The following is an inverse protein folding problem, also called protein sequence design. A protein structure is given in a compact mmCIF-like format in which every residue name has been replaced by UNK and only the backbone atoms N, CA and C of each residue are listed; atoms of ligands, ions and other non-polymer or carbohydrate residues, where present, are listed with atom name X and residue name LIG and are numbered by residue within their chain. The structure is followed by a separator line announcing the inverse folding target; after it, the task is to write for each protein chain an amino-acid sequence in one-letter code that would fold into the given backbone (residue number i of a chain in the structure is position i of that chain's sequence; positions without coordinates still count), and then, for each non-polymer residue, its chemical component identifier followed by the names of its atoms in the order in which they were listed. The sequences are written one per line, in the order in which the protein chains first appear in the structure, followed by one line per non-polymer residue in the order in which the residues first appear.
data_IF_769855930065
#
_entry.id   IF_769855930065
#
_cell.length_a   1.000
_cell.length_b   1.000
_cell.length_c   1.000
_cell.angle_alpha   90.00
_cell.angle_beta   90.00
_cell.angle_gamma   90.00
#
_symmetry.space_group_name_H-M   'P 1'
#
loop_
_entity.id
_entity.type
_entity.pdbx_description
1 polymer ?
#
# COMPACT_ATOMS: atom_id res chain seq x y z
N UNK A 1 -10.64 -6.73 12.09
CA UNK A 1 -10.35 -7.57 13.32
C UNK A 1 -11.32 -8.72 12.95
N UNK A 2 -12.70 -8.66 12.87
CA UNK A 2 -13.59 -9.97 13.18
C UNK A 2 -13.39 -11.20 11.77
N UNK A 3 -12.81 -10.22 11.05
CA UNK A 3 -12.83 -11.37 9.80
C UNK A 3 -11.67 -11.98 9.55
N UNK A 4 -10.41 -11.50 10.34
CA UNK A 4 -8.73 -12.21 10.10
C UNK A 4 -8.45 -12.92 11.27
N UNK A 5 -9.22 -12.12 12.73
CA UNK A 5 -9.06 -12.56 13.81
C UNK A 5 -10.47 -13.02 14.63
N UNK A 6 -10.68 -13.80 14.69
CA UNK A 6 -12.04 -14.20 14.92
C UNK A 6 -11.86 -14.26 16.78
N UNK A 7 -10.82 -15.19 17.55
CA UNK A 7 -10.71 -15.20 18.45
C UNK A 7 -10.50 -13.86 19.64
N UNK A 8 -9.59 -12.90 18.65
CA UNK A 8 -9.24 -11.60 19.49
C UNK A 8 -10.64 -10.97 19.63
N UNK A 9 -11.07 -10.94 18.03
CA UNK A 9 -12.42 -10.06 18.21
C UNK A 9 -13.42 -9.61 19.22
N UNK A 10 -14.07 -10.89 19.69
CA UNK A 10 -15.12 -10.97 20.82
C UNK A 10 -14.39 -10.39 22.01
N UNK A 11 -12.86 -10.06 22.29
CA UNK A 11 -12.30 -9.73 23.58
C UNK A 11 -12.83 -8.37 23.30
N UNK A 12 -12.79 -7.44 22.58
CA UNK A 12 -13.22 -6.18 22.32
C UNK A 12 -14.65 -5.58 22.77
N UNK A 13 -14.15 -5.03 23.45
CA UNK A 13 -15.81 -3.82 23.64
C UNK A 13 -15.97 -3.07 22.28
N UNK A 14 -17.00 -3.38 21.01
CA UNK A 14 -16.95 -2.35 19.77
C UNK A 14 -17.97 -1.51 20.06
N UNK A 15 -18.74 -1.31 21.13
CA UNK A 15 -19.42 -0.10 21.28
C UNK A 15 -19.09 1.15 21.66
N UNK A 16 -17.77 0.84 22.51
CA UNK A 16 -16.85 1.98 22.60
C UNK A 16 -15.71 2.53 21.78
N UNK A 17 -15.68 3.63 21.77
CA UNK A 17 -14.50 4.27 20.26
C UNK A 17 -13.46 3.77 20.57
N UNK A 18 -12.98 3.11 20.04
CA UNK A 18 -11.02 2.94 19.43
C UNK A 18 -10.43 4.27 19.54
N UNK A 19 -8.85 3.98 19.82
CA UNK A 19 -7.84 5.56 19.30
C UNK A 19 -6.66 4.76 18.92
N UNK A 20 -6.57 5.14 18.04
CA UNK A 20 -5.28 5.51 17.09
C UNK A 20 -4.20 5.94 17.83
N UNK A 21 -3.04 5.14 18.45
CA UNK A 21 -1.48 5.96 18.73
C UNK A 21 -0.42 5.82 18.24
N UNK A 22 -0.72 6.24 16.84
CA UNK A 22 0.02 6.67 15.72
C UNK A 22 1.41 7.58 16.02
N UNK A 23 1.03 8.03 16.74
CA UNK A 23 2.30 9.25 17.12
C UNK A 23 3.50 8.36 18.42
N UNK A 24 2.49 7.84 19.12
CA UNK A 24 3.24 7.19 20.20
C UNK A 24 4.07 5.87 19.97
N UNK A 25 3.04 5.36 18.90
CA UNK A 25 4.04 4.00 18.00
C UNK A 25 5.29 4.52 17.31
N UNK A 26 5.22 5.72 16.41
CA UNK A 26 6.55 6.41 15.62
C UNK A 26 7.48 6.77 16.87
N UNK A 27 7.39 7.29 17.96
CA UNK A 27 8.15 7.32 18.80
C UNK A 27 8.84 5.77 19.92
N UNK A 28 8.03 4.86 19.85
CA UNK A 28 8.90 4.08 19.43
C UNK A 28 9.57 3.29 18.68
N UNK A 29 9.06 3.31 17.56
CA UNK A 29 9.82 3.06 16.18
C UNK A 29 10.56 3.46 15.58
N UNK A 30 12.13 4.37 16.46
CA UNK A 30 12.77 5.37 15.99
C UNK A 30 14.12 4.78 15.57
N UNK A 31 14.60 5.03 14.80
CA UNK A 31 15.94 5.07 14.08
C UNK A 31 16.05 3.94 12.90
N UNK A 32 16.20 2.83 12.66
CA UNK A 32 16.72 1.91 11.91
C UNK A 32 15.73 1.45 10.39
N UNK A 33 14.56 2.03 10.46
CA UNK A 33 13.66 1.88 9.81
C UNK A 33 12.38 2.62 9.46
N UNK A 34 13.07 4.16 8.78
CA UNK A 34 12.83 5.24 7.81
C UNK A 34 12.11 4.97 6.56
N UNK A 35 11.65 3.49 6.47
CA UNK A 35 10.74 3.26 4.70
C UNK A 35 10.01 2.54 4.90
N UNK A 36 9.60 1.62 5.75
CA UNK A 36 8.20 1.04 6.16
C UNK A 36 7.34 1.20 6.65
N UNK A 37 7.22 2.18 7.62
CA UNK A 37 6.01 2.81 8.56
C UNK A 37 4.70 2.92 8.43
N UNK A 38 3.69 2.99 7.15
CA UNK A 38 2.57 3.00 6.96
C UNK A 38 1.22 2.32 7.09
N UNK A 39 2.18 0.88 7.37
CA UNK A 39 0.84 -0.17 7.71
C UNK A 39 0.94 -0.82 8.75
N UNK A 40 1.57 -0.38 9.76
CA UNK A 40 1.62 -1.20 10.95
C UNK A 40 0.49 0.41 11.64
N UNK A 41 -0.09 -0.34 12.57
CA UNK A 41 -1.19 0.66 13.42
C UNK A 41 -0.89 -0.12 14.95
N UNK A 42 -0.53 0.57 15.74
CA UNK A 42 -1.12 0.40 17.29
C UNK A 42 -2.93 0.92 17.93
N UNK A 43 -3.28 0.50 17.98
CA UNK A 43 -4.73 0.85 18.71
C UNK A 43 -4.93 -0.07 20.07
N UNK A 44 -5.38 1.34 20.30
CA UNK A 44 -5.50 1.21 22.07
C UNK A 44 -7.29 1.14 21.76
N UNK A 45 -7.96 -0.37 22.49
CA UNK A 45 -9.28 -0.72 22.80
C UNK A 45 -9.60 -1.07 24.24
N UNK A 46 -10.57 -1.56 24.14
CA UNK A 46 -11.55 -1.68 26.04
C UNK A 46 -11.66 -3.55 25.54
N UNK A 47 -11.41 -3.87 26.70
CA UNK A 47 -12.49 -5.07 26.65
C UNK A 47 -13.84 -5.08 27.46
N UNK A 48 -14.74 -6.00 27.25
CA UNK A 48 -15.50 -6.12 27.69
C UNK A 48 -16.00 -5.66 29.36
N UNK A 49 -15.37 -6.08 30.22
CA UNK A 49 -14.84 -5.57 31.76
C UNK A 49 -14.33 -4.02 31.66
N UNK A 50 -14.19 -3.60 30.61
CA UNK A 50 -14.12 -2.30 30.57
C UNK A 50 -12.05 -1.60 31.08
N UNK A 51 -11.68 -2.80 30.92
CA UNK A 51 -9.62 -3.14 30.87
C UNK A 51 -9.33 -2.50 29.38
N UNK A 52 -8.36 -1.24 29.62
CA UNK A 52 -7.60 -0.87 28.43
C UNK A 52 -6.72 -2.16 27.94
N UNK A 53 -7.26 -2.30 26.46
CA UNK A 53 -5.75 -3.20 25.91
C UNK A 53 -4.97 -2.31 24.28
N UNK A 54 -3.91 -2.77 24.37
CA UNK A 54 -3.20 -2.26 22.46
C UNK A 54 -3.49 -3.54 21.89
N UNK A 55 -3.68 -2.94 20.48
CA UNK A 55 -2.99 -3.93 19.67
C UNK A 55 -2.61 -3.65 18.32
N UNK A 56 -1.32 -4.33 18.48
CA UNK A 56 -0.52 -3.72 17.74
C UNK A 56 -0.86 -4.80 16.18
N UNK A 57 -1.35 -4.01 15.35
CA UNK A 57 -1.59 -4.74 14.15
C UNK A 57 -0.27 -4.22 13.38
N UNK A 58 0.49 -5.32 12.69
CA UNK A 58 1.74 -5.52 11.54
C UNK A 58 1.00 -5.77 10.49
N UNK A 59 1.28 -4.94 9.14
CA UNK A 59 0.53 -5.79 7.79
C UNK A 59 1.57 -5.42 6.88
N UNK A 60 2.41 -6.30 7.07
CA UNK A 60 3.78 -6.96 5.99
C UNK A 60 3.20 -6.66 4.39
N UNK A 61 3.55 -5.51 3.59
CA UNK A 61 2.94 -5.33 2.12
C UNK A 61 4.30 -5.94 1.67
N UNK A 62 4.92 -6.08 2.44
CA UNK A 62 6.26 -6.10 1.00
C UNK A 62 6.34 -7.88 0.46
N UNK A 63 6.97 -7.69 -0.69
CA UNK A 63 6.47 -9.33 -1.76
C UNK A 63 7.98 -10.60 -1.10
N UNK A 64 8.68 -10.02 -0.24
CA UNK A 64 9.65 -10.73 0.43
C UNK A 64 9.66 -11.40 1.33
N UNK A 65 9.96 -11.74 1.96
CA UNK A 65 10.08 -13.00 3.36
C UNK A 65 11.29 -11.77 4.00
N UNK A 66 11.20 -11.40 5.55
CA UNK A 66 12.01 -10.62 5.91
C UNK A 66 12.32 -11.72 7.40
N UNK A 67 13.95 -11.76 7.21
CA UNK A 67 14.36 -12.65 8.40
C UNK A 67 14.28 -12.15 10.27
N UNK A 68 14.30 -10.78 9.71
CA UNK A 68 14.18 -10.06 11.56
C UNK A 68 12.51 -10.02 12.00
N UNK A 69 11.20 -10.54 10.94
CA UNK A 69 10.35 -10.02 11.31
C UNK A 69 9.62 -10.72 12.51
N UNK A 70 9.89 -11.67 13.26
CA UNK A 70 9.13 -12.23 14.78
C UNK A 70 10.12 -10.92 15.68
N UNK A 71 11.54 -11.15 15.46
CA UNK A 71 12.26 -10.22 15.96
C UNK A 71 11.64 -8.75 16.35
N UNK A 72 11.18 -8.00 15.64
CA UNK A 72 10.90 -6.81 15.28
C UNK A 72 9.26 -6.99 15.76
N UNK A 73 8.43 -7.94 15.72
CA UNK A 73 7.24 -8.13 16.22
C UNK A 73 7.54 -8.32 18.16
N UNK A 74 8.33 -9.20 18.29
CA UNK A 74 8.62 -9.12 19.42
C UNK A 74 9.23 -7.30 20.26
N UNK A 75 10.38 -6.65 19.08
CA UNK A 75 10.68 -5.24 20.28
C UNK A 75 9.67 -4.65 19.96
N UNK A 76 8.50 -4.63 19.52
CA UNK A 76 7.68 -3.48 19.25
C UNK A 76 6.56 -3.88 20.58
N UNK A 77 6.23 -5.04 20.93
CA UNK A 77 5.53 -5.20 21.94
C UNK A 77 5.98 -4.74 22.94
N UNK A 78 7.44 -5.48 23.49
CA UNK A 78 8.40 -5.39 24.65
C UNK A 78 8.39 -3.19 24.69
N UNK A 79 8.55 -2.86 23.57
CA UNK A 79 8.34 -1.03 23.55
C UNK A 79 7.40 -0.56 24.07
N UNK A 80 6.22 -1.46 23.97
CA UNK A 80 5.11 -1.09 23.82
C UNK A 80 4.41 -1.10 25.40
N UNK A 81 5.40 -2.46 25.92
CA UNK A 81 5.08 -2.86 27.33
C UNK A 81 5.89 -1.55 28.24
N UNK A 82 6.80 -1.57 27.91
CA UNK A 82 7.62 0.01 28.63
C UNK A 82 7.18 0.93 28.87
N UNK A 83 6.72 1.83 27.29
CA UNK A 83 5.84 2.75 27.37
C UNK A 83 4.51 2.88 28.24
N UNK A 84 3.68 1.83 27.83
CA UNK A 84 2.49 1.89 28.43
C UNK A 84 2.27 1.01 29.93
N UNK A 85 3.16 -0.10 30.38
CA UNK A 85 2.91 -0.95 31.22
C UNK A 85 1.85 -2.16 31.06
N UNK A 86 1.62 -2.00 29.92
CA UNK A 86 1.37 -3.41 29.68
C UNK A 86 1.18 -3.92 28.21
N UNK A 87 1.59 -5.20 28.01
CA UNK A 87 1.63 -6.09 26.57
C UNK A 87 0.22 -5.71 25.74
N UNK A 88 0.59 -5.76 24.30
CA UNK A 88 -0.07 -5.51 23.65
C UNK A 88 -0.71 -6.89 22.75
N UNK A 89 -1.88 -6.93 22.55
CA UNK A 89 -1.85 -8.27 21.85
C UNK A 89 -1.46 -7.73 20.22
N UNK A 90 -0.33 -8.73 19.74
CA UNK A 90 0.52 -9.03 18.49
C UNK A 90 -0.07 -9.55 17.71
N UNK A 91 -0.59 -9.20 16.76
CA UNK A 91 -1.52 -9.54 15.01
C UNK A 91 -0.43 -9.20 14.10
N UNK A 92 -0.27 -10.45 13.01
CA UNK A 92 0.55 -9.96 11.66
C UNK A 92 -0.87 -10.23 10.91
N UNK A 93 -0.66 -9.43 9.56
CA UNK A 93 -1.17 -10.06 8.26
C UNK A 93 -0.21 -9.34 7.54
N UNK A 94 0.27 -11.36 6.58
CA UNK A 94 1.24 -11.36 5.88
C UNK A 94 0.67 -11.32 4.09
N UNK A 95 0.92 -10.20 3.32
CA UNK A 95 0.21 -10.23 2.36
C UNK A 95 1.34 -10.53 0.98
N UNK A 96 2.09 -11.07 1.66
CA UNK A 96 3.24 -11.79 0.16
C UNK A 96 3.09 -13.48 -0.10
N UNK A 97 3.58 -13.57 -1.33
CA UNK A 97 2.83 -14.22 -2.59
C UNK A 97 4.01 -15.97 -1.77
N UNK A 98 4.80 -15.70 -0.75
CA UNK A 98 5.95 -17.20 -0.38
C UNK A 98 4.86 -17.61 0.50
N UNK A 99 4.22 -19.03 -0.07
CA UNK A 99 2.95 -19.44 1.02
C UNK A 99 4.20 -20.32 2.13
N UNK A 100 4.97 -20.61 2.20
CA UNK A 100 5.60 -21.29 3.18
C UNK A 100 6.12 -20.01 4.08
N UNK A 101 6.81 -19.21 4.09
CA UNK A 101 7.05 -17.89 5.14
C UNK A 101 6.05 -17.81 6.01
N UNK A 102 5.63 -18.13 7.33
CA UNK A 102 4.56 -18.48 8.44
C UNK A 102 4.98 -17.94 9.67
N UNK A 103 5.73 -16.10 9.94
CA UNK A 103 6.24 -16.10 11.70
C UNK A 103 5.07 -16.19 12.02
N UNK A 104 5.49 -16.36 13.56
CA UNK A 104 4.57 -16.58 14.42
C UNK A 104 4.89 -16.96 15.67
N UNK A 105 6.55 -16.73 15.28
CA UNK A 105 7.41 -17.04 16.80
C UNK A 105 8.20 -16.27 16.75
N UNK A 106 8.61 -15.76 18.24
CA UNK A 106 10.54 -15.49 18.49
C UNK A 106 10.57 -16.13 19.81
N UNK A 107 11.78 -16.70 19.81
CA UNK A 107 12.28 -17.15 20.86
C UNK A 107 13.48 -17.46 20.92
N UNK A 108 14.33 -17.11 22.04
CA UNK A 108 15.58 -17.92 22.83
C UNK A 108 15.94 -18.72 23.88
N UNK A 109 16.53 -19.51 23.62
CA UNK A 109 16.91 -20.66 24.80
C UNK A 109 18.31 -20.35 25.44
N UNK A 110 18.27 -20.13 26.40
CA UNK A 110 19.41 -20.31 27.51
C UNK A 110 19.64 -20.84 28.76
N UNK A 111 20.49 -21.31 29.03
CA UNK A 111 20.48 -22.23 30.84
C UNK A 111 19.77 -21.69 31.62
N UNK A 112 19.57 -20.59 31.70
CA UNK A 112 19.23 -19.83 32.97
C UNK A 112 18.15 -18.65 32.55
N UNK A 113 18.25 -19.00 31.12
CA UNK A 113 17.14 -17.53 30.88
C UNK A 113 16.72 -17.72 29.00
N UNK A 114 15.26 -17.93 28.86
CA UNK A 114 14.87 -18.32 27.92
C UNK A 114 13.41 -17.13 27.85
N UNK A 115 13.01 -17.06 26.16
CA UNK A 115 11.57 -15.80 26.24
C UNK A 115 11.23 -17.09 25.31
N UNK A 116 9.84 -17.33 25.13
CA UNK A 116 8.77 -17.37 24.09
C UNK A 116 8.12 -17.24 23.89
N UNK A 117 7.97 -15.83 22.60
CA UNK A 117 7.12 -14.69 22.17
C UNK A 117 6.13 -15.15 20.85
N UNK A 118 4.74 -15.81 21.25
CA UNK A 118 3.98 -16.07 20.14
C UNK A 118 2.89 -14.71 19.82
N UNK A 119 3.10 -14.85 18.56
CA UNK A 119 1.55 -13.79 18.31
C UNK A 119 0.59 -14.52 17.10
N UNK A 120 -0.31 -13.81 17.05
CA UNK A 120 -1.54 -14.36 16.04
C UNK A 120 -1.18 -13.87 14.19
N UNK A 121 -0.69 -14.75 13.42
CA UNK A 121 -0.33 -14.24 11.92
C UNK A 121 -1.40 -15.30 10.90
N UNK A 122 -1.52 -14.01 10.11
CA UNK A 122 -2.87 -14.61 9.39
C UNK A 122 -2.29 -14.34 7.69
N UNK A 123 -2.13 -15.42 7.06
CA UNK A 123 -1.46 -15.43 5.62
C UNK A 123 -2.54 -15.20 4.89
N UNK A 124 -2.65 -14.08 3.85
CA UNK A 124 -4.09 -13.99 2.97
C UNK A 124 -4.07 -14.63 2.06
N UNK A 125 -2.58 -15.21 1.19
CA UNK A 125 -3.05 -16.83 0.17
C UNK A 125 -3.74 -17.36 0.53
N UNK A 126 -4.10 -17.92 2.32
CA UNK A 126 -4.63 -19.09 2.11
C UNK A 126 -6.33 -18.78 2.07
N UNK A 127 -6.58 -17.65 1.61
CA UNK A 127 -7.97 -17.30 1.22
C UNK A 127 -8.17 -17.65 -0.50
N UNK A 128 -6.90 -17.62 -1.06
CA UNK A 128 -7.25 -18.29 -2.07
C UNK A 128 -7.75 -19.72 -2.21
N UNK A 129 -7.64 -21.11 -1.56
CA UNK A 129 -8.33 -21.98 -1.58
C UNK A 129 -9.71 -21.73 -0.57
N UNK A 130 -9.97 -20.94 -0.75
CA UNK A 130 -11.29 -20.46 0.40
C UNK A 130 -11.60 -19.26 -0.34
N UNK A 131 -12.10 -19.36 -1.69
CA UNK A 131 -12.90 -17.82 -2.71
C UNK A 131 -14.42 -18.13 -2.10
N UNK A 132 -15.00 -18.97 -1.92
CA UNK A 132 -16.49 -19.40 -1.55
C UNK A 132 -16.54 -18.54 -0.73
N UNK A 133 -15.76 -18.46 0.40
CA UNK A 133 -15.83 -17.71 1.73
C UNK A 133 -16.07 -15.97 1.48
N UNK A 134 -14.87 -15.78 0.80
CA UNK A 134 -14.61 -14.32 0.42
C UNK A 134 -15.60 -13.94 -0.53
N UNK A 135 -16.52 -14.95 -1.34
CA UNK A 135 -17.63 -14.93 -1.95
C UNK A 135 -19.09 -15.20 -1.51
N UNK A 136 -19.44 -15.16 -0.41
CA UNK A 136 -20.28 -15.40 1.00
C UNK A 136 -20.38 -14.24 1.78
N UNK A 137 -19.28 -13.44 1.95
CA UNK A 137 -19.03 -12.53 2.88
C UNK A 137 -19.38 -11.75 2.75
N UNK A 138 -20.68 -10.22 3.33
CA UNK A 138 -21.13 -9.37 3.38
C UNK A 138 -19.68 -8.38 3.89
N UNK A 139 -18.67 -8.86 4.23
CA UNK A 139 -17.94 -7.93 4.87
C UNK A 139 -16.87 -7.18 3.54
N UNK A 140 -16.99 -5.92 3.90
CA UNK A 140 -16.50 -5.00 2.45
C UNK A 140 -14.49 -5.17 2.25
N UNK A 141 -13.84 -5.60 3.68
CA UNK A 141 -12.44 -6.26 3.51
C UNK A 141 -12.45 -7.73 2.57
N UNK A 142 -13.91 -8.39 2.71
CA UNK A 142 -13.43 -9.54 1.55
C UNK A 142 -13.00 -8.96 -0.09
N UNK A 143 -13.59 -8.46 -0.40
CA UNK A 143 -13.56 -7.04 -1.63
C UNK A 143 -12.26 -7.02 -1.71
N UNK A 144 -12.10 -6.63 -0.57
CA UNK A 144 -10.12 -5.87 -0.83
C UNK A 144 -9.42 -6.80 -0.83
N UNK A 145 -9.81 -8.26 0.30
CA UNK A 145 -8.74 -9.34 -0.06
C UNK A 145 -8.65 -10.18 -1.72
N UNK A 146 -10.32 -9.96 -2.71
CA UNK A 146 -9.95 -10.61 -3.59
C UNK A 146 -9.43 -9.82 -4.43
N UNK A 147 -9.61 -8.39 -4.23
CA UNK A 147 -8.40 -7.76 -5.40
C UNK A 147 -7.24 -7.70 -4.98
N UNK A 148 -6.67 -8.06 -3.83
CA UNK A 148 -5.30 -8.37 -3.95
C UNK A 148 -4.54 -9.62 -4.38
N UNK A 149 -5.66 -10.85 -4.11
CA UNK A 149 -5.11 -11.90 -4.33
C UNK A 149 -5.59 -12.17 -5.88
N UNK A 150 -6.41 -11.33 -6.77
CA UNK A 150 -6.45 -11.15 -8.33
C UNK A 150 -5.42 -10.41 -8.82
N UNK A 151 -5.14 -9.24 -8.54
CA UNK A 151 -4.13 -8.27 -8.74
C UNK A 151 -2.62 -9.51 -8.94
N UNK A 152 -2.25 -10.36 -7.50
CA UNK A 152 -1.01 -11.20 -7.73
C UNK A 152 -1.13 -12.36 -9.02
N UNK A 153 -2.58 -12.64 -8.93
CA UNK A 153 -2.59 -13.92 -10.25
C UNK A 153 -3.00 -13.76 -11.59
N UNK A 154 -3.24 -12.23 -11.56
CA UNK A 154 -3.33 -11.89 -12.98
C UNK A 154 -2.16 -10.94 -13.32
N UNK A 155 -1.11 -11.14 -12.81
CA UNK A 155 -0.08 -9.77 -13.23
C UNK A 155 0.69 -9.69 -15.02
N UNK A 156 0.08 -11.38 -15.44
CA UNK A 156 0.73 -11.66 -16.67
C UNK A 156 -0.76 -11.29 -17.92
N UNK A 157 -1.48 -10.92 -17.32
CA UNK A 157 -3.16 -10.94 -17.66
C UNK A 157 -4.03 -9.87 -17.24
N UNK A 158 -3.30 -8.79 -17.92
CA UNK A 158 -4.18 -7.17 -17.60
C UNK A 158 -5.98 -7.23 -18.27
N UNK A 159 -6.23 -8.13 -19.40
CA UNK A 159 -7.61 -8.13 -19.28
C UNK A 159 -8.43 -9.53 -18.53
N UNK A 160 -8.32 -10.03 -17.73
CA UNK A 160 -8.55 -10.70 -17.04
C UNK A 160 -8.44 -10.26 -15.74
N UNK A 161 -7.63 -9.26 -15.59
CA UNK A 161 -7.51 -8.06 -14.58
C UNK A 161 -8.82 -6.87 -14.14
N UNK A 162 -9.36 -6.50 -15.61
CA UNK A 162 -10.10 -5.61 -16.04
C UNK A 162 -11.29 -6.12 -15.48
N UNK A 163 -11.31 -7.28 -15.95
CA UNK A 163 -12.92 -8.22 -15.94
C UNK A 163 -12.78 -8.42 -14.36
N UNK A 164 -11.88 -8.42 -13.77
CA UNK A 164 -11.83 -8.92 -11.76
C UNK A 164 -12.12 -7.42 -11.27
N UNK A 165 -11.33 -6.40 -11.51
CA UNK A 165 -11.79 -5.12 -11.30
C UNK A 165 -13.11 -4.97 -11.00
N UNK A 166 -13.71 -5.13 -12.94
CA UNK A 166 -15.21 -4.43 -12.92
C UNK A 166 -16.04 -5.36 -11.70
N UNK A 167 -16.29 -6.82 -11.73
CA UNK A 167 -16.73 -7.77 -11.28
C UNK A 167 -16.93 -7.46 -9.09
N UNK A 168 -15.35 -6.78 -8.94
CA UNK A 168 -15.30 -6.37 -7.63
C UNK A 168 -16.00 -5.10 -7.39
N UNK A 169 -15.47 -4.13 -8.48
CA UNK A 169 -16.81 -2.52 -8.37
C UNK A 169 -18.14 -3.09 -8.06
N UNK A 170 -18.71 -3.87 -8.92
CA UNK A 170 -19.97 -3.88 -8.88
C UNK A 170 -20.55 -4.87 -7.46
N UNK A 171 -20.08 -5.63 -7.17
CA UNK A 171 -19.84 -6.15 -5.91
C UNK A 171 -20.21 -5.44 -4.78
N UNK A 172 -19.33 -4.01 -4.44
CA UNK A 172 -19.23 -3.35 -3.70
C UNK A 172 -20.34 -2.27 -3.79
N UNK A 173 -20.87 -2.21 -4.86
CA UNK A 173 -22.18 -1.41 -4.92
C UNK A 173 -23.93 -2.11 -4.91
N UNK A 174 -23.49 -3.87 -4.70
CA UNK A 174 -24.30 -4.19 -4.03
C UNK A 174 -24.52 -4.50 -3.05
N UNK A 175 -23.28 -4.43 -2.07
CA UNK A 175 -23.38 -4.97 -0.73
C UNK A 175 -23.88 -3.94 0.03
N UNK A 176 -25.32 -2.67 -0.36
CA UNK A 176 -26.08 -1.59 0.65
C UNK A 176 -24.95 -0.89 1.23
N UNK A 177 -23.51 -0.65 0.73
CA UNK A 177 -22.81 0.33 1.99
C UNK A 177 -22.80 2.12 1.83
N UNK A 178 -22.58 2.38 2.62
CA UNK A 178 -22.36 3.92 2.37
C UNK A 178 -21.96 4.42 1.29
N UNK A 179 -22.45 5.37 0.52
CA UNK A 179 -21.65 6.14 -0.22
C UNK A 179 -20.17 6.46 -0.04
N UNK A 180 -19.72 6.84 1.01
CA UNK A 180 -18.24 7.30 1.29
C UNK A 180 -17.17 6.44 1.75
N UNK A 181 -17.87 5.28 2.11
CA UNK A 181 -17.56 3.58 2.15
C UNK A 181 -17.22 2.97 0.56
N UNK A 182 -18.20 3.13 0.21
CA UNK A 182 -18.01 2.76 -1.84
C UNK A 182 -17.01 3.42 -2.61
N UNK A 183 -16.73 5.03 -2.13
CA UNK A 183 -16.12 6.11 -2.61
C UNK A 183 -14.32 5.17 -2.16
N UNK A 184 -14.07 4.77 -0.87
CA UNK A 184 -13.09 4.54 0.35
C UNK A 184 -12.36 3.19 -1.11
N UNK A 185 -13.16 2.29 -0.58
CA UNK A 185 -12.88 0.67 -1.22
C UNK A 185 -12.58 1.10 -3.10
N UNK A 186 -13.13 1.56 -3.46
CA UNK A 186 -13.18 1.77 -5.08
C UNK A 186 -11.84 2.38 -5.03
N UNK A 187 -11.14 3.38 -4.19
CA UNK A 187 -10.27 4.34 -4.64
C UNK A 187 -9.19 2.90 -4.46
N UNK A 188 -9.60 1.95 -3.38
CA UNK A 188 -8.35 0.79 -3.09
C UNK A 188 -8.21 0.08 -4.37
N UNK A 189 -9.52 -0.26 -4.71
CA UNK A 189 -9.35 -1.12 -5.81
C UNK A 189 -8.40 -0.93 -7.25
N UNK A 190 -9.07 0.59 -7.19
CA UNK A 190 -8.07 1.41 -8.36
C UNK A 190 -7.26 1.26 -8.45
N UNK A 191 -6.45 1.78 -7.14
CA UNK A 191 -4.98 1.88 -7.01
C UNK A 191 -4.60 0.32 -6.45
N UNK A 192 -4.79 -0.84 -6.55
CA UNK A 192 -4.10 -2.28 -5.89
C UNK A 192 -4.07 -2.68 -7.55
N UNK A 193 -5.40 -2.82 -8.46
CA UNK A 193 -5.71 -3.10 -9.56
C UNK A 193 -5.57 -2.03 -10.80
N UNK A 194 -3.82 -1.90 -10.69
CA UNK A 194 -4.02 -0.94 -11.91
C UNK A 194 -3.74 -1.56 -13.46
N UNK A 195 -4.47 -1.12 -14.29
CA UNK A 195 -4.74 -1.31 -15.45
C UNK A 195 -3.66 -0.50 -16.50
N UNK A 196 -3.24 -1.01 -17.81
CA UNK A 196 -2.33 -0.27 -18.98
C UNK A 196 -3.72 0.76 -19.39
N UNK A 197 -3.66 1.87 -19.77
CA UNK A 197 -4.56 3.11 -20.10
C UNK A 197 -5.46 2.59 -21.22
N UNK A 198 -5.41 1.84 -22.42
CA UNK A 198 -6.46 1.31 -23.00
C UNK A 198 -7.55 0.65 -22.39
N UNK A 199 -6.83 -0.19 -21.64
CA UNK A 199 -7.77 -1.26 -20.58
C UNK A 199 -8.13 -0.52 -19.54
N UNK A 200 -8.13 0.71 -19.24
CA UNK A 200 -8.64 1.62 -18.35
C UNK A 200 -9.50 2.37 -18.57
N UNK A 201 -9.65 2.83 -20.03
CA UNK A 201 -10.33 3.83 -20.79
C UNK A 201 -11.44 2.71 -20.97
N UNK A 202 -11.35 1.51 -21.14
CA UNK A 202 -12.51 0.78 -22.01
C UNK A 202 -13.04 0.35 -20.55
N UNK A 203 -12.56 -0.15 -19.46
CA UNK A 203 -13.40 -0.23 -18.31
C UNK A 203 -14.21 1.07 -17.81
N UNK A 204 -13.96 1.95 -17.96
CA UNK A 204 -14.12 3.56 -17.89
C UNK A 204 -15.75 3.51 -19.05
N UNK A 205 -15.73 3.36 -19.93
CA UNK A 205 -16.79 3.07 -20.69
C UNK A 205 -17.91 2.32 -20.58
N UNK A 206 -17.48 0.99 -19.78
CA UNK A 206 -18.34 0.07 -19.16
C UNK A 206 -18.89 0.56 -18.01
N UNK A 207 -17.78 1.23 -17.14
CA UNK A 207 -18.46 1.51 -15.96
C UNK A 207 -19.56 2.55 -16.16
N UNK A 208 -19.66 3.39 -16.92
CA UNK A 208 -19.95 4.73 -16.74
C UNK A 208 -21.47 4.03 -17.12
N UNK A 209 -21.58 3.29 -18.34
CA UNK A 209 -23.05 2.52 -18.52
C UNK A 209 -23.62 2.00 -17.26
N UNK A 210 -22.76 1.50 -16.64
CA UNK A 210 -23.00 0.39 -15.12
C UNK A 210 -23.80 1.31 -14.69
N UNK A 211 -23.29 2.82 -14.02
CA UNK A 211 -23.90 3.52 -13.23
C UNK A 211 -25.12 4.30 -13.57
N UNK A 212 -24.98 4.34 -15.05
CA UNK A 212 -26.45 4.86 -15.89
C UNK A 212 -27.59 4.20 -15.62
N UNK A 213 -27.15 2.97 -15.80
CA UNK A 213 -28.49 1.84 -15.77
C UNK A 213 -29.07 1.49 -14.21
N UNK A 214 -27.81 1.90 -13.64
CA UNK A 214 -28.49 1.70 -11.57
C UNK A 214 -29.10 3.16 -11.06
N UNK A 215 -28.71 4.24 -11.67
CA UNK A 215 -29.16 5.41 -11.39
C UNK A 215 -28.31 5.60 -10.09
N UNK A 216 -27.42 5.08 -10.17
CA UNK A 216 -25.90 5.37 -8.55
C UNK A 216 -24.55 5.55 -8.86
N UNK A 217 -24.75 6.94 -9.15
CA UNK A 217 -23.49 7.83 -9.72
C UNK A 217 -22.98 8.22 -8.16
N UNK A 218 -21.79 7.38 -7.73
CA UNK A 218 -20.66 7.19 -6.65
C UNK A 218 -19.61 8.01 -6.56
N UNK A 219 -19.25 8.39 -8.34
CA UNK A 219 -17.93 8.85 -8.89
C UNK A 219 -18.34 9.98 -9.28
N UNK A 220 -17.89 11.32 -8.72
CA UNK A 220 -18.22 12.03 -9.91
C UNK A 220 -17.32 11.99 -10.87
N UNK A 221 -17.54 13.22 -11.89
CA UNK A 221 -16.68 13.31 -13.24
C UNK A 221 -15.37 13.73 -12.63
N UNK A 222 -15.71 15.05 -11.84
CA UNK A 222 -14.66 16.00 -11.55
C UNK A 222 -13.62 14.58 -10.08
N UNK A 223 -14.23 14.04 -9.36
CA UNK A 223 -13.42 13.00 -8.26
C UNK A 223 -12.55 12.30 -9.12
N UNK A 224 -12.87 11.65 -10.42
CA UNK A 224 -12.38 11.00 -11.50
C UNK A 224 -11.06 11.91 -11.95
N UNK A 225 -11.47 12.85 -12.61
CA UNK A 225 -10.26 13.63 -13.51
C UNK A 225 -9.40 14.56 -11.70
N UNK A 226 -10.05 14.30 -10.65
CA UNK A 226 -8.80 15.06 -9.76
C UNK A 226 -8.38 14.26 -9.38
N UNK A 227 -8.48 12.16 -8.96
CA UNK A 227 -7.70 11.19 -9.25
C UNK A 227 -6.85 11.00 -9.96
N UNK A 228 -7.12 10.87 -11.15
CA UNK A 228 -6.53 10.69 -12.07
C UNK A 228 -5.43 11.58 -12.27
N UNK A 229 -5.21 12.96 -12.20
CA UNK A 229 -4.27 14.27 -12.06
C UNK A 229 -3.73 13.80 -11.06
N UNK A 230 -3.76 13.62 -9.86
CA UNK A 230 -3.27 13.31 -8.44
C UNK A 230 -2.33 11.89 -8.75
N UNK A 231 -3.07 11.12 -9.55
CA UNK A 231 -2.06 9.75 -9.97
C UNK A 231 -0.82 9.96 -10.76
N UNK A 232 -1.29 10.97 -11.86
CA UNK A 232 -0.08 11.73 -12.60
C UNK A 232 0.76 12.13 -12.07
N UNK A 233 0.37 13.16 -11.21
CA UNK A 233 1.28 13.96 -11.04
C UNK A 233 2.15 13.22 -9.62
N UNK A 234 1.25 12.30 -8.37
CA UNK A 234 2.09 11.28 -7.89
C UNK A 234 3.73 10.48 -8.52
N UNK A 235 3.29 10.11 -10.02
CA UNK A 235 3.99 9.49 -10.29
C UNK A 235 5.16 10.37 -11.15
N UNK A 236 4.70 11.18 -11.70
CA UNK A 236 5.56 12.70 -11.90
C UNK A 236 6.74 12.49 -10.96
N UNK A 237 6.39 13.32 -9.69
CA UNK A 237 6.99 13.47 -8.36
C UNK A 237 8.15 11.65 -7.87
N UNK A 238 7.40 11.11 -7.84
CA UNK A 238 7.98 9.63 -7.75
C UNK A 238 9.33 9.37 -8.83
N UNK A 239 8.78 9.73 -10.30
CA UNK A 239 10.09 9.72 -11.07
C UNK A 239 11.10 10.52 -10.95
N UNK A 240 10.72 11.81 -10.80
CA UNK A 240 11.49 12.77 -10.31
C UNK A 240 12.41 12.57 -9.40
N UNK A 241 12.14 12.32 -8.03
CA UNK A 241 12.89 11.08 -6.94
C UNK A 241 13.72 10.28 -6.88
N UNK A 242 13.17 9.72 -7.80
CA UNK A 242 14.05 8.55 -8.45
C UNK A 242 15.04 8.85 -9.21
N UNK A 243 14.69 9.53 -10.35
CA UNK A 243 15.94 9.92 -11.27
C UNK A 243 17.43 10.95 -10.03
N UNK A 244 16.51 11.86 -9.91
CA UNK A 244 17.67 12.68 -8.77
C UNK A 244 18.61 11.98 -7.90
N UNK A 245 18.02 10.48 -7.26
CA UNK A 245 18.39 10.35 -6.42
C UNK A 245 19.95 9.02 -7.30
N UNK A 246 19.37 8.64 -7.96
CA UNK A 246 20.10 7.70 -8.78
C UNK A 246 20.93 8.58 -9.25
N UNK A 247 20.76 10.20 -10.52
CA UNK A 247 21.97 10.44 -10.41
C UNK A 247 22.89 11.66 -9.47
N UNK A 248 22.39 11.82 -8.20
CA UNK A 248 23.50 11.61 -7.27
C UNK A 248 23.94 11.34 -6.87
N UNK A 249 23.80 9.84 -6.59
CA UNK A 249 24.56 8.35 -6.70
C UNK A 249 25.69 8.00 -7.44
N UNK A 250 25.74 8.19 -9.14
CA UNK A 250 26.49 8.33 -10.45
C UNK A 250 27.41 9.29 -10.33
N UNK A 251 26.95 10.51 -10.45
CA UNK A 251 28.15 12.13 -11.10
C UNK A 251 27.74 13.08 -10.02
N UNK A 252 27.55 12.29 -8.49
CA UNK A 252 27.56 13.10 -6.90
C UNK A 252 26.86 14.75 -7.20
N UNK A 253 27.20 15.40 -6.29
CA UNK A 253 26.02 16.50 -5.63
C UNK A 253 25.33 17.13 -6.65
N UNK A 254 24.05 17.47 -7.02
CA UNK A 254 23.69 18.13 -8.04
C UNK A 254 23.40 19.29 -7.94
N UNK A 255 23.74 20.55 -8.36
CA UNK A 255 23.47 21.32 -8.39
C UNK A 255 22.12 21.86 -8.04
N UNK A 256 21.31 23.59 -7.45
CA UNK A 256 20.01 23.37 -7.41
C UNK A 256 19.15 23.66 -8.85
N UNK A 257 19.69 24.70 -9.39
CA UNK A 257 19.40 24.74 -10.74
C UNK A 257 19.35 23.18 -12.16
N UNK A 258 19.94 22.55 -11.50
CA UNK A 258 19.83 21.19 -12.24
C UNK A 258 18.98 20.34 -11.81
N UNK A 259 18.56 20.39 -10.27
CA UNK A 259 17.58 19.67 -9.54
C UNK A 259 16.34 20.41 -10.23
N UNK A 260 15.90 21.84 -10.27
CA UNK A 260 14.78 22.54 -10.88
C UNK A 260 14.64 22.24 -12.53
N UNK A 261 15.38 21.84 -13.22
CA UNK A 261 15.60 21.45 -14.33
C UNK A 261 14.82 20.04 -14.66
N UNK A 262 15.41 19.07 -13.75
CA UNK A 262 15.15 17.62 -13.51
C UNK A 262 13.48 17.94 -13.07
N UNK A 263 13.42 18.55 -12.20
CA UNK A 263 11.84 18.75 -11.44
C UNK A 263 10.62 19.47 -12.73
N UNK A 264 11.23 20.03 -14.19
CA UNK A 264 10.31 20.81 -14.94
C UNK A 264 10.48 19.18 -15.86
N UNK A 265 11.03 18.56 -15.90
CA UNK A 265 10.89 17.41 -17.08
C UNK A 265 9.53 16.83 -16.94
N UNK A 266 8.98 16.33 -18.09
CA UNK A 266 7.75 15.64 -18.57
C UNK A 266 7.95 14.15 -18.02
N UNK A 267 7.69 13.14 -17.99
CA UNK A 267 7.13 11.54 -17.65
C UNK A 267 8.23 10.79 -18.66
N UNK A 268 7.99 10.96 -20.27
CA UNK A 268 8.80 10.65 -20.83
C UNK A 268 10.05 11.22 -21.17
N UNK A 269 10.60 12.52 -20.76
CA UNK A 269 11.96 12.83 -20.64
C UNK A 269 12.65 12.22 -19.34
N UNK A 270 11.99 12.22 -18.03
CA UNK A 270 12.68 11.73 -16.97
C UNK A 270 12.62 9.92 -17.34
N UNK A 271 11.78 9.37 -17.96
CA UNK A 271 12.40 8.01 -18.36
C UNK A 271 13.59 7.76 -19.32
N UNK A 272 13.99 8.84 -20.53
CA UNK A 272 14.70 8.70 -21.43
C UNK A 272 15.86 9.24 -20.69
N UNK A 273 15.89 10.25 -19.78
CA UNK A 273 17.44 10.16 -18.73
C UNK A 273 17.42 9.26 -17.94
N UNK A 274 16.06 8.77 -17.29
CA UNK A 274 16.60 7.37 -16.36
C UNK A 274 17.51 6.13 -17.05
N UNK A 275 17.28 5.79 -18.46
CA UNK A 275 18.30 5.32 -19.58
C UNK A 275 19.67 5.42 -20.08
N UNK A 276 19.38 7.06 -19.77
CA UNK A 276 20.88 7.85 -20.34
C UNK A 276 21.65 7.51 -18.98
N UNK A 277 21.02 8.11 -18.11
CA UNK A 277 22.18 8.20 -16.87
C UNK A 277 23.02 6.71 -16.35
N UNK A 278 22.57 5.42 -16.97
CA UNK A 278 23.04 4.63 -16.87
C UNK A 278 24.83 4.70 -17.57
N UNK A 279 24.54 5.14 -18.86
CA UNK A 279 25.85 5.40 -19.59
C UNK A 279 26.81 6.57 -18.88
N UNK A 280 26.16 7.33 -18.09
CA UNK A 280 27.15 9.13 -17.94
C UNK A 280 28.29 8.58 -16.77
N UNK A 281 29.07 8.98 -16.82
CA UNK A 281 30.80 8.67 -16.27
C UNK A 281 30.93 9.95 -15.78
N UNK A 282 30.50 11.54 -15.81
CA UNK A 282 30.71 12.46 -14.72
C UNK A 282 29.45 13.71 -15.10
N UNK A 283 29.24 14.66 -14.21
CA UNK A 283 28.28 15.76 -14.36
C UNK A 283 28.63 16.16 -16.10
N UNK A 284 29.35 16.23 -16.59
CA UNK A 284 29.13 17.05 -17.54
C UNK A 284 28.21 16.40 -19.07
N UNK A 285 28.06 14.62 -18.69
CA UNK A 285 27.28 13.99 -19.80
C UNK A 285 25.35 14.28 -19.16
N UNK A 286 25.20 14.69 -17.56
CA UNK A 286 24.37 15.17 -17.58
C UNK A 286 23.83 16.76 -18.37
N UNK A 287 24.64 17.25 -18.03
CA UNK A 287 24.66 18.77 -18.86
C UNK A 287 24.30 18.33 -20.29
N UNK A 288 25.37 18.16 -20.75
CA UNK A 288 24.97 17.95 -22.15
C UNK A 288 23.53 17.11 -22.61
N UNK A 289 23.33 16.67 -21.77
CA UNK A 289 21.99 15.34 -21.89
C UNK A 289 20.98 16.50 -21.62
N UNK A 290 20.82 17.50 -20.88
CA UNK A 290 19.81 18.35 -20.82
C UNK A 290 19.38 19.45 -21.53
N UNK A 291 20.79 20.00 -21.96
CA UNK A 291 21.40 20.84 -23.00
C UNK A 291 20.63 20.39 -24.45
N UNK A 292 20.78 19.35 -24.80
CA UNK A 292 20.52 18.51 -26.39
C UNK A 292 18.76 18.37 -26.14
N UNK A 293 18.29 18.29 -24.90
CA UNK A 293 16.58 17.66 -25.14
C UNK A 293 15.95 19.12 -24.33
N UNK A 294 16.23 20.45 -23.72
CA UNK A 294 15.92 22.02 -23.80
C UNK A 294 15.86 22.54 -25.47
N UNK A 295 16.63 22.10 -25.96
CA UNK A 295 16.56 22.35 -27.57
C UNK A 295 15.23 21.84 -28.52
N UNK A 296 14.45 21.04 -28.00
CA UNK A 296 13.63 20.29 -28.72
C UNK A 296 12.01 21.03 -27.89
N UNK A 297 11.95 21.66 -27.24
CA UNK A 297 10.94 22.21 -26.50
C UNK A 297 10.38 23.38 -27.26
N UNK A 298 11.21 23.99 -28.07
CA UNK A 298 11.18 25.78 -28.29
C UNK A 298 10.00 25.34 -30.25
N UNK A 299 10.00 24.24 -30.68
CA UNK A 299 9.36 24.02 -31.98
C UNK A 299 8.06 23.43 -31.98
N UNK A 300 7.36 23.83 -31.09
CA UNK A 300 5.83 23.26 -31.02
C UNK A 300 4.86 24.77 -31.26
N UNK A 301 5.36 25.62 -30.91
CA UNK A 301 4.58 27.17 -31.29
C UNK A 301 5.17 27.97 -32.41
N UNK A 302 4.63 27.84 -33.51
CA UNK A 302 4.97 28.86 -34.82
C UNK A 302 4.50 27.95 -35.58
N UNK A 303 2.68 28.51 -35.87
CA UNK A 303 2.30 28.29 -37.27
C UNK A 303 0.94 27.90 -37.22
#
# INVERSE_FOLDING_TARGET
MKFFFPQTAPLINWERPYEFLDKEFQQIAREAEQGRRYADKLVKVWQLQGEEVWLLIHVEIQAKPEDDFAERMFSYNLRIFDKFGQPAISLAILCDADSTWRPNQYSYNYPDCSLDFRFGSVKLLDYQNRWAELEASDNPFATVLMAHLKTQQTTKQPGERKAWKFSLIRRLYAQGLQERDIRNLYRFIDWVMILPKALEAEFWQEFKQFEQERTMSYITTGERIGYERGKEEGQLKQAQALVLRLLQKRVGDLPAEVREQIQSLSLEQLATLGEALLDFSAISDLFNWLDANHANDNHGVQA
#
